data_IF_353426483596
#
_entry.id   IF_353426483596
#
_cell.length_a   1.000
_cell.length_b   1.000
_cell.length_c   1.000
_cell.angle_alpha   90.00
_cell.angle_beta   90.00
_cell.angle_gamma   90.00
#
_symmetry.space_group_name_H-M   'P 1'
#
loop_
_entity.id
_entity.type
_entity.pdbx_description
1 polymer ?
#
# COMPACT_ATOMS: atom_id res chain seq x y z
N UNK A 1 -25.42 18.21 19.37
CA UNK A 1 -23.97 18.75 18.56
C UNK A 1 -23.65 17.73 18.13
N UNK A 2 -23.50 16.96 16.52
CA UNK A 2 -24.31 16.61 15.55
C UNK A 2 -23.14 15.20 15.73
N UNK A 3 -22.98 13.99 15.86
CA UNK A 3 -22.53 12.86 15.31
C UNK A 3 -22.30 12.94 14.11
N UNK A 4 -23.45 13.11 13.16
CA UNK A 4 -23.41 13.51 11.35
C UNK A 4 -22.68 14.30 11.08
N UNK A 5 -22.10 15.61 11.88
CA UNK A 5 -21.23 16.84 11.28
C UNK A 5 -19.73 15.80 11.00
N UNK A 6 -19.37 15.27 12.27
CA UNK A 6 -18.15 14.27 12.76
C UNK A 6 -18.20 13.43 11.62
N UNK A 7 -18.84 12.21 11.55
CA UNK A 7 -19.48 11.51 10.37
C UNK A 7 -18.77 11.92 8.61
N UNK A 8 -19.25 13.12 8.70
CA UNK A 8 -19.56 13.42 7.21
C UNK A 8 -18.06 14.48 6.95
N UNK A 9 -17.65 15.27 7.63
CA UNK A 9 -16.08 15.33 7.70
C UNK A 9 -15.32 14.33 8.15
N UNK A 10 -15.08 13.34 8.41
CA UNK A 10 -14.17 11.77 8.45
C UNK A 10 -14.26 11.32 7.15
N UNK A 11 -15.63 10.98 6.91
CA UNK A 11 -15.92 10.29 5.40
C UNK A 11 -15.16 11.56 4.32
N UNK A 12 -15.23 12.93 4.11
CA UNK A 12 -14.63 13.84 3.49
C UNK A 12 -13.24 13.64 3.45
N UNK A 13 -12.69 13.58 4.82
CA UNK A 13 -10.88 13.69 4.75
C UNK A 13 -10.73 12.29 4.50
N UNK A 14 -11.30 11.14 4.77
CA UNK A 14 -10.51 9.98 4.42
C UNK A 14 -10.41 9.89 2.94
N UNK A 15 -11.25 10.15 2.14
CA UNK A 15 -11.62 10.55 0.75
C UNK A 15 -10.69 11.14 0.39
N UNK A 16 -10.97 11.93 0.67
CA UNK A 16 -9.33 13.46 0.45
C UNK A 16 -7.89 12.90 0.68
N UNK A 17 -7.44 11.89 1.64
CA UNK A 17 -7.19 11.36 1.38
C UNK A 17 -6.16 10.76 0.81
N UNK A 18 -7.23 9.80 0.69
CA UNK A 18 -6.77 8.76 -0.37
C UNK A 18 -6.49 8.98 -1.86
N UNK A 19 -7.61 9.85 -2.24
CA UNK A 19 -7.02 10.53 -3.05
C UNK A 19 -5.72 11.06 -3.83
N UNK A 20 -5.21 11.82 -2.27
CA UNK A 20 -4.01 12.32 -2.54
C UNK A 20 -2.67 11.26 -2.67
N UNK A 21 -2.80 10.99 -1.69
CA UNK A 21 -2.34 9.48 -1.81
C UNK A 21 -2.01 9.16 -3.24
N UNK A 22 -3.47 8.53 -3.42
CA UNK A 22 -2.88 7.68 -5.15
C UNK A 22 -2.94 8.42 -6.20
N UNK A 23 -2.89 9.40 -6.08
CA UNK A 23 -2.24 10.63 -6.91
C UNK A 23 -1.07 10.64 -6.98
N UNK A 24 -0.22 10.62 -5.38
CA UNK A 24 1.11 10.83 -5.20
C UNK A 24 2.00 9.37 -5.68
N UNK A 25 1.31 8.49 -5.96
CA UNK A 25 2.16 7.33 -5.47
C UNK A 25 1.39 6.83 -7.43
N UNK A 26 1.05 7.47 -8.01
CA UNK A 26 0.53 7.13 -9.57
C UNK A 26 1.60 8.05 -10.39
N UNK A 27 2.15 9.40 -9.61
CA UNK A 27 3.45 10.32 -10.19
C UNK A 27 4.45 9.58 -9.83
N UNK A 28 4.75 9.01 -8.67
CA UNK A 28 6.15 8.11 -8.69
C UNK A 28 6.29 7.19 -9.45
N UNK A 29 5.42 6.87 -9.18
CA UNK A 29 5.95 5.15 -10.03
C UNK A 29 6.16 5.38 -11.30
N UNK A 30 5.06 5.95 -11.98
CA UNK A 30 5.01 6.03 -13.38
C UNK A 30 6.50 6.62 -14.18
N UNK A 31 7.71 7.49 -12.90
CA UNK A 31 8.69 7.92 -13.08
C UNK A 31 9.64 6.51 -12.68
N UNK A 32 9.34 5.43 -12.42
CA UNK A 32 10.78 4.39 -11.54
C UNK A 32 10.47 2.99 -12.67
N UNK A 33 11.01 2.70 -12.97
CA UNK A 33 11.77 1.17 -13.45
C UNK A 33 11.81 0.09 -12.56
N UNK A 34 11.55 -1.10 -12.52
CA UNK A 34 11.58 -2.24 -11.74
C UNK A 34 13.22 -2.41 -11.57
N UNK A 35 13.68 -2.56 -12.59
CA UNK A 35 15.65 -2.71 -12.83
C UNK A 35 16.21 -1.80 -11.79
N UNK A 36 15.49 -0.45 -11.43
CA UNK A 36 16.05 0.46 -10.90
C UNK A 36 15.82 -0.05 -9.00
N UNK A 37 15.03 -0.48 -8.60
CA UNK A 37 15.19 -0.57 -7.68
C UNK A 37 15.54 -2.09 -6.93
N UNK A 38 15.26 -3.25 -8.17
CA UNK A 38 16.18 -4.27 -7.61
C UNK A 38 17.06 -4.65 -8.56
N UNK A 39 17.90 -5.71 -8.09
CA UNK A 39 19.75 -5.84 -8.85
C UNK A 39 19.51 -7.70 -8.58
N UNK A 40 19.04 -8.24 -9.78
CA UNK A 40 19.18 -9.71 -9.62
C UNK A 40 20.58 -10.35 -9.82
N UNK A 41 21.37 -11.34 -8.72
CA UNK A 41 22.52 -11.25 -9.87
C UNK A 41 23.02 -12.79 -9.77
N UNK A 42 23.52 -13.05 -11.09
CA UNK A 42 23.61 -14.87 -11.08
C UNK A 42 24.54 -15.33 -11.29
N UNK A 43 24.82 -16.70 -11.40
CA UNK A 43 26.03 -17.21 -11.13
C UNK A 43 26.49 -17.41 -12.63
N UNK A 44 27.58 -18.34 -12.55
CA UNK A 44 28.27 -18.52 -13.81
C UNK A 44 27.63 -20.09 -14.32
N UNK A 45 26.99 -20.35 -13.57
CA UNK A 45 25.30 -21.59 -13.76
C UNK A 45 24.04 -20.57 -14.40
N UNK A 46 24.22 -19.58 -14.26
CA UNK A 46 23.08 -18.85 -14.62
C UNK A 46 21.75 -19.06 -13.48
N UNK A 47 22.62 -19.40 -12.30
CA UNK A 47 21.47 -19.70 -11.17
C UNK A 47 21.24 -18.29 -10.14
N UNK A 48 19.97 -17.67 -9.91
CA UNK A 48 20.28 -16.77 -8.86
C UNK A 48 20.91 -16.73 -7.54
N UNK A 49 22.02 -16.24 -7.27
CA UNK A 49 22.75 -15.87 -6.43
C UNK A 49 22.78 -14.69 -4.95
N UNK A 50 22.00 -14.02 -5.75
CA UNK A 50 21.72 -12.64 -4.83
C UNK A 50 20.73 -11.93 -5.38
N UNK A 51 19.74 -11.24 -4.49
CA UNK A 51 18.51 -10.17 -4.65
C UNK A 51 18.93 -9.28 -4.23
N UNK A 52 19.17 -7.84 -4.20
CA UNK A 52 19.64 -6.70 -3.49
C UNK A 52 18.52 -5.74 -4.00
N UNK A 53 18.54 -4.52 -3.17
CA UNK A 53 17.51 -3.59 -3.47
C UNK A 53 18.59 -2.15 -3.41
N UNK A 54 18.43 -1.25 -4.27
CA UNK A 54 18.62 -0.41 -4.28
C UNK A 54 17.98 0.47 -3.09
N UNK A 55 18.77 0.54 -1.74
CA UNK A 55 18.14 1.10 -0.79
C UNK A 55 18.39 3.19 -1.27
N UNK A 56 19.33 3.34 -1.73
CA UNK A 56 19.16 4.87 -2.35
C UNK A 56 17.91 5.47 -3.09
N UNK A 57 17.35 4.17 -4.19
CA UNK A 57 16.47 4.65 -4.92
C UNK A 57 14.96 4.25 -3.69
N UNK A 58 15.09 3.22 -3.22
CA UNK A 58 13.77 2.79 -2.37
C UNK A 58 13.86 3.87 -1.51
N UNK A 59 14.76 4.69 -0.88
CA UNK A 59 14.57 5.70 0.09
C UNK A 59 13.81 7.08 -0.70
N UNK A 60 14.58 6.81 -2.24
CA UNK A 60 13.82 8.34 -2.39
C UNK A 60 12.84 8.36 -3.05
N UNK A 61 11.98 7.39 -3.25
CA UNK A 61 10.70 6.80 -4.10
C UNK A 61 10.24 6.96 -2.48
N UNK A 62 10.09 6.39 -1.50
CA UNK A 62 9.41 6.91 0.14
C UNK A 62 9.65 8.12 0.57
N UNK A 63 10.39 8.85 0.50
CA UNK A 63 10.52 10.25 0.58
C UNK A 63 9.89 11.10 -0.43
N UNK A 64 9.65 11.15 -2.16
CA UNK A 64 9.39 11.54 -2.79
C UNK A 64 7.73 11.13 -2.70
N UNK A 65 6.90 10.29 -2.92
CA UNK A 65 6.03 9.90 -2.64
C UNK A 65 5.54 10.52 -1.77
N UNK A 66 5.84 10.35 0.01
CA UNK A 66 5.42 11.12 1.46
C UNK A 66 5.33 12.62 0.96
N UNK A 67 6.32 13.15 0.53
CA UNK A 67 6.26 14.71 0.65
C UNK A 67 5.34 14.93 -0.62
N UNK A 68 5.14 14.36 -1.75
CA UNK A 68 4.10 14.69 -2.94
C UNK A 68 2.51 14.65 -2.30
N UNK A 69 2.14 13.38 -1.48
CA UNK A 69 1.03 13.16 -0.97
C UNK A 69 0.70 14.45 0.13
N UNK A 70 1.89 14.58 1.01
CA UNK A 70 1.57 15.82 1.85
C UNK A 70 1.26 16.88 1.27
N UNK A 71 1.95 17.35 0.15
CA UNK A 71 1.55 18.43 -0.37
C UNK A 71 0.13 18.28 -1.13
N UNK A 72 -0.55 17.20 -1.56
CA UNK A 72 -1.58 17.17 -2.41
C UNK A 72 -2.45 17.15 -1.46
N UNK A 73 -2.26 16.27 0.02
CA UNK A 73 -3.03 16.76 0.68
C UNK A 73 -3.06 17.86 1.47
N UNK A 74 -2.28 19.05 1.71
CA UNK A 74 -2.18 20.23 2.03
C UNK A 74 -2.90 21.45 1.36
N UNK A 75 -2.65 20.96 0.07
CA UNK A 75 -3.39 21.94 -1.37
C UNK A 75 -5.11 21.52 -1.42
N UNK A 76 -5.52 20.40 -0.84
CA UNK A 76 -6.74 19.75 -0.93
C UNK A 76 -7.30 20.58 0.02
N UNK A 77 -6.94 20.29 1.58
CA UNK A 77 -7.20 20.77 3.12
C UNK A 77 -7.29 22.24 2.92
N UNK A 78 -6.37 23.56 2.14
CA UNK A 78 -6.94 24.57 1.80
C UNK A 78 -8.29 25.08 1.31
N UNK A 79 -8.79 24.19 0.42
CA UNK A 79 -10.12 24.15 0.03
C UNK A 79 -11.05 24.37 1.20
N UNK A 80 -11.11 23.51 2.07
CA UNK A 80 -11.81 23.20 3.12
C UNK A 80 -12.68 21.84 2.84
N UNK A 81 -13.91 21.65 3.39
CA UNK A 81 -14.78 20.72 3.34
C UNK A 81 -16.11 21.28 3.39
N UNK A 82 -17.51 20.91 2.74
CA UNK A 82 -18.01 21.71 2.15
C UNK A 82 -19.16 20.41 2.75
N UNK A 83 -20.11 20.87 3.92
CA UNK A 83 -21.16 20.43 4.84
C UNK A 83 -22.41 20.99 4.23
N UNK A 84 -23.56 19.97 4.38
CA UNK A 84 -25.07 20.77 4.17
C UNK A 84 -25.33 21.47 5.27
N UNK A 85 -26.16 22.96 6.00
CA UNK A 85 -26.13 23.39 7.06
C UNK A 85 -27.41 22.37 7.61
N UNK A 86 -28.01 21.29 7.09
CA UNK A 86 -29.12 20.45 7.57
C UNK A 86 -27.94 18.95 8.60
N UNK A 87 -26.81 19.40 8.23
CA UNK A 87 -26.11 17.95 9.33
C UNK A 87 -26.15 18.68 10.45
N UNK A 88 -26.12 20.16 10.63
CA UNK A 88 -25.99 20.92 12.13
C UNK A 88 -27.25 21.02 12.59
N UNK A 89 -28.42 20.45 12.51
CA UNK A 89 -29.51 20.27 12.86
C UNK A 89 -29.76 19.38 14.01
N UNK A 90 -28.60 18.29 13.81
CA UNK A 90 -29.03 16.69 14.50
C UNK A 90 -29.88 16.05 13.91
N UNK A 91 -30.81 15.81 12.75
CA UNK A 91 -31.47 15.48 12.55
C UNK A 91 -31.14 14.59 10.97
N UNK A 92 -30.83 13.36 11.04
CA UNK A 92 -29.80 12.34 10.06
C UNK A 92 -30.98 12.32 8.03
N UNK A 93 -32.65 12.72 8.52
CA UNK A 93 -33.09 12.79 7.34
C UNK A 93 -32.60 14.57 6.72
N UNK A 94 -32.16 15.56 7.75
CA UNK A 94 -31.87 16.46 6.89
C UNK A 94 -30.19 16.72 6.70
N UNK A 95 -29.60 15.46 6.99
CA UNK A 95 -28.18 16.02 6.37
C UNK A 95 -27.90 16.59 5.67
N UNK A 96 -28.43 15.81 4.54
CA UNK A 96 -27.95 16.05 3.06
C UNK A 96 -28.91 18.01 2.70
N UNK A 97 -29.75 18.16 3.35
CA UNK A 97 -30.46 19.41 2.76
C UNK A 97 -29.72 20.35 2.95
N UNK A 98 -30.21 21.24 2.40
CA UNK A 98 -29.77 22.92 2.33
C UNK A 98 -28.67 23.31 1.74
N UNK A 99 -28.27 24.95 1.59
CA UNK A 99 -27.05 25.27 1.33
C UNK A 99 -25.28 24.80 1.89
N UNK A 100 -24.71 24.77 0.99
CA UNK A 100 -23.63 23.89 1.70
C UNK A 100 -22.64 25.09 2.24
N UNK A 101 -22.13 25.08 3.28
CA UNK A 101 -21.54 25.79 4.03
C UNK A 101 -20.15 25.19 3.89
N UNK A 102 -18.61 25.67 4.06
CA UNK A 102 -17.34 25.59 3.66
C UNK A 102 -16.95 25.67 5.27
N UNK A 103 -16.20 24.88 5.56
CA UNK A 103 -15.38 24.91 6.54
C UNK A 103 -14.20 24.78 6.37
N UNK A 104 -13.16 26.13 7.03
CA UNK A 104 -11.56 25.61 6.79
C UNK A 104 -11.43 24.33 7.75
N UNK A 105 -10.55 23.39 7.42
CA UNK A 105 -10.15 22.40 8.45
C UNK A 105 -8.16 22.80 8.42
N UNK A 106 -7.80 23.02 9.87
CA UNK A 106 -6.66 22.92 10.24
C UNK A 106 -5.82 21.53 10.22
N UNK A 107 -5.66 21.35 9.06
CA UNK A 107 -4.93 19.80 9.08
C UNK A 107 -3.71 19.60 9.30
N UNK A 108 -3.08 19.50 10.67
CA UNK A 108 -1.55 18.85 10.69
C UNK A 108 -1.90 17.58 10.03
N UNK A 109 -0.84 17.42 8.64
CA UNK A 109 -1.03 15.98 7.96
C UNK A 109 0.39 15.29 7.85
N UNK A 110 0.37 14.13 8.63
CA UNK A 110 2.02 13.43 8.57
C UNK A 110 1.81 12.78 7.72
N UNK A 111 2.73 12.28 6.62
CA UNK A 111 2.88 10.85 5.69
C UNK A 111 3.90 10.32 5.89
N UNK A 112 4.03 8.94 6.32
CA UNK A 112 4.78 8.35 6.31
C UNK A 112 4.97 6.99 4.73
N UNK A 113 6.17 6.50 4.46
CA UNK A 113 5.64 5.40 3.54
C UNK A 113 7.09 4.60 4.04
N UNK A 114 6.58 3.28 3.81
CA UNK A 114 7.69 2.55 4.32
C UNK A 114 7.42 0.93 3.38
N UNK A 115 8.94 0.77 3.20
CA UNK A 115 9.16 -0.75 2.40
C UNK A 115 9.03 -2.07 3.14
N UNK A 116 8.24 -2.81 2.64
CA UNK A 116 8.23 -4.55 2.73
C UNK A 116 8.24 -5.35 1.72
N UNK A 117 9.16 -6.71 2.51
CA UNK A 117 9.78 -7.25 1.02
C UNK A 117 8.91 -8.76 1.48
N UNK A 118 8.12 -9.11 0.53
CA UNK A 118 7.73 -10.32 0.83
C UNK A 118 8.20 -11.68 -0.12
N UNK A 119 8.03 -13.11 0.35
CA UNK A 119 8.53 -13.96 -0.52
C UNK A 119 7.31 -15.18 -0.36
N UNK A 120 6.91 -15.86 -1.54
CA UNK A 120 5.66 -16.51 -1.70
C UNK A 120 6.43 -17.64 -2.74
N UNK A 121 5.30 -18.80 -2.55
CA UNK A 121 5.71 -19.75 -3.60
C UNK A 121 4.76 -19.76 -4.69
N UNK A 122 5.39 -19.26 -5.87
CA UNK A 122 4.44 -19.38 -7.27
C UNK A 122 4.15 -20.37 -7.93
N UNK A 123 4.89 -21.97 -7.47
CA UNK A 123 4.62 -23.07 -8.28
C UNK A 123 5.94 -23.97 -8.04
N UNK A 124 6.15 -24.95 -8.55
CA UNK A 124 7.22 -26.06 -8.31
C UNK A 124 8.65 -25.67 -8.63
N UNK A 125 9.64 -25.03 -7.41
CA UNK A 125 10.65 -24.16 -7.70
C UNK A 125 10.38 -22.87 -8.13
N UNK A 126 9.43 -22.07 -7.96
CA UNK A 126 9.46 -20.89 -8.35
C UNK A 126 8.90 -20.38 -6.90
N UNK A 127 9.55 -19.29 -6.49
CA UNK A 127 9.52 -17.87 -5.50
C UNK A 127 9.28 -17.15 -6.04
N UNK A 128 7.71 -16.06 -5.66
CA UNK A 128 7.61 -14.87 -6.33
C UNK A 128 8.43 -13.97 -4.73
N UNK A 129 8.93 -13.07 -5.41
CA UNK A 129 9.24 -11.64 -4.31
C UNK A 129 8.50 -10.50 -4.85
N UNK A 130 7.46 -9.90 -4.02
CA UNK A 130 7.03 -8.62 -3.96
C UNK A 130 7.83 -7.81 -3.16
N UNK A 131 7.72 -6.27 -3.60
CA UNK A 131 8.35 -5.23 -3.09
C UNK A 131 7.05 -4.48 -2.91
N UNK A 132 6.54 -4.55 -1.64
CA UNK A 132 5.24 -3.37 -0.94
C UNK A 132 5.81 -1.91 -0.38
N UNK A 133 4.91 -1.04 -0.64
CA UNK A 133 5.14 0.23 -0.55
C UNK A 133 3.81 0.66 0.37
N UNK A 134 3.69 0.41 1.89
CA UNK A 134 2.88 1.07 2.48
C UNK A 134 2.75 3.04 3.25
N UNK A 135 1.49 3.18 2.17
CA UNK A 135 1.58 4.58 2.61
C UNK A 135 0.60 5.10 3.94
N UNK A 136 1.39 5.64 4.65
CA UNK A 136 0.34 5.90 6.13
C UNK A 136 0.25 7.69 5.82
N UNK A 137 -0.74 8.08 6.49
CA UNK A 137 -1.01 9.26 6.39
C UNK A 137 -2.29 9.64 7.40
N UNK A 138 -1.59 10.58 8.25
CA UNK A 138 -2.79 10.64 9.23
C UNK A 138 -3.19 12.43 9.04
N UNK A 139 -4.08 12.78 9.63
CA UNK A 139 -4.45 13.73 9.26
C UNK A 139 -5.49 14.21 10.23
N UNK A 140 -5.17 15.23 11.54
CA UNK A 140 -6.01 15.83 12.54
C UNK A 140 -6.75 16.94 12.14
N UNK A 141 -7.86 16.72 11.82
CA UNK A 141 -9.24 17.53 11.50
C UNK A 141 -9.99 18.15 12.98
N UNK A 142 -9.68 19.78 12.98
CA UNK A 142 -10.07 20.56 14.07
C UNK A 142 -11.15 20.93 13.44
N UNK A 143 -12.05 20.87 14.64
CA UNK A 143 -13.55 21.40 14.48
C UNK A 143 -14.37 22.27 15.63
N UNK A 144 -15.35 23.71 15.73
CA UNK A 144 -15.51 24.13 16.70
C UNK A 144 -15.61 22.98 17.66
N UNK A 145 -16.47 21.97 17.64
CA UNK A 145 -16.56 20.99 18.41
C UNK A 145 -15.24 20.24 19.12
N UNK A 146 -14.38 20.01 18.48
CA UNK A 146 -12.78 19.36 19.01
C UNK A 146 -12.19 19.08 17.73
N UNK A 147 -10.64 18.23 18.31
CA UNK A 147 -10.41 17.89 17.33
C UNK A 147 -10.50 16.19 17.17
N UNK A 148 -10.09 15.59 15.57
CA UNK A 148 -9.96 14.09 15.53
C UNK A 148 -8.55 13.70 14.95
N UNK A 149 -7.70 12.68 14.98
CA UNK A 149 -7.19 12.38 14.17
C UNK A 149 -7.28 10.84 13.19
N UNK A 150 -7.55 11.15 12.18
CA UNK A 150 -7.81 10.46 10.99
C UNK A 150 -6.50 9.77 10.24
N UNK A 151 -6.30 8.30 10.88
CA UNK A 151 -5.11 7.70 10.02
C UNK A 151 -5.71 7.14 8.30
N UNK A 152 -4.90 6.93 7.54
CA UNK A 152 -5.28 6.01 6.32
C UNK A 152 -4.21 5.24 6.16
N UNK A 153 -4.33 3.64 5.79
CA UNK A 153 -2.92 2.96 4.90
C UNK A 153 -3.40 2.77 4.01
N UNK A 154 -2.49 3.04 2.56
CA UNK A 154 -2.37 2.47 1.01
C UNK A 154 -1.60 1.52 1.08
N UNK A 155 -1.49 0.47 1.19
CA UNK A 155 -0.58 -0.85 0.58
C UNK A 155 -0.68 -0.69 -1.55
N UNK A 156 0.76 -0.53 -1.72
CA UNK A 156 1.00 -0.46 -2.73
C UNK A 156 2.01 -1.66 -3.66
N UNK A 157 1.67 -2.50 -4.26
CA UNK A 157 3.16 -3.24 -5.05
C UNK A 157 3.75 -2.47 -6.10
N UNK A 158 4.77 -2.76 -4.98
CA UNK A 158 5.56 -1.51 -6.29
C UNK A 158 6.49 -2.28 -7.02
N UNK A 159 6.93 -3.63 -7.04
CA UNK A 159 7.91 -4.80 -7.62
C UNK A 159 7.55 -5.93 -7.71
N UNK A 160 7.50 -6.93 -8.53
CA UNK A 160 7.45 -8.27 -8.70
C UNK A 160 7.91 -8.77 -9.48
N UNK A 161 8.78 -10.04 -8.72
CA UNK A 161 9.28 -10.76 -9.75
C UNK A 161 9.63 -12.39 -9.14
N UNK A 162 9.57 -13.35 -10.48
CA UNK A 162 9.27 -14.87 -10.23
C UNK A 162 10.76 -15.11 -9.97
N UNK A 163 11.43 -15.95 -9.03
CA UNK A 163 12.70 -16.87 -9.27
C UNK A 163 12.21 -18.14 -9.64
N UNK A 164 12.62 -18.16 -10.61
CA UNK A 164 12.81 -19.89 -10.86
C UNK A 164 14.29 -20.66 -10.49
N UNK A 165 14.11 -21.52 -9.44
CA UNK A 165 14.94 -22.28 -9.37
C UNK A 165 15.28 -24.38 -9.66
N UNK A 166 16.39 -24.55 -9.59
CA UNK A 166 16.39 -25.50 -10.68
C UNK A 166 15.82 -26.66 -9.86
N UNK A 167 14.75 -27.56 -10.52
CA UNK A 167 14.04 -29.12 -10.07
C UNK A 167 15.37 -30.06 -9.35
N UNK A 168 15.29 -30.36 -8.04
CA UNK A 168 16.00 -31.07 -7.30
C UNK A 168 15.53 -32.41 -8.76
N UNK A 169 16.61 -33.20 -9.41
CA UNK A 169 16.63 -34.42 -9.82
C UNK A 169 16.11 -35.63 -8.50
N UNK A 170 14.93 -36.15 -8.22
CA UNK A 170 14.36 -36.79 -7.13
C UNK A 170 15.12 -38.36 -8.07
N UNK A 171 16.17 -38.88 -7.35
CA UNK A 171 16.53 -39.95 -7.19
C UNK A 171 15.44 -40.89 -6.98
N UNK A 172 14.62 -41.38 -7.21
CA UNK A 172 13.29 -42.33 -7.10
C UNK A 172 14.39 -43.47 -6.99
N UNK A 173 14.94 -44.17 -6.66
CA UNK A 173 15.61 -45.82 -6.09
C UNK A 173 14.43 -46.50 -6.22
N UNK A 174 14.30 -47.35 -7.25
CA UNK A 174 13.00 -47.75 -7.58
C UNK A 174 13.44 -49.47 -7.12
N UNK A 175 13.65 -49.96 -5.52
CA UNK A 175 13.35 -50.92 -4.90
C UNK A 175 12.19 -51.14 -3.86
N UNK A 176 11.12 -50.82 -4.22
CA UNK A 176 10.07 -50.55 -3.44
C UNK A 176 8.96 -51.64 -4.11
N UNK A 177 9.17 -52.16 -5.39
CA UNK A 177 8.14 -53.03 -5.57
C UNK A 177 8.85 -54.16 -5.75
N UNK A 178 9.31 -55.94 -5.28
CA UNK A 178 9.60 -56.88 -5.99
C UNK A 178 9.82 -58.05 -4.93
N UNK A 179 9.21 -57.82 -4.01
CA UNK A 179 9.09 -59.41 -3.59
C UNK A 179 8.44 -60.30 -4.53
N UNK A 180 9.10 -61.28 -4.82
CA UNK A 180 8.31 -62.22 -5.79
C UNK A 180 8.60 -63.58 -5.27
N UNK A 181 8.01 -63.76 -4.43
CA UNK A 181 8.14 -65.46 -3.73
C UNK A 181 7.73 -65.64 -4.93
N UNK A 182 8.46 -67.31 -5.47
CA UNK A 182 7.77 -68.71 -5.51
C UNK A 182 8.15 -69.79 -5.43
N UNK A 183 7.70 -70.70 -4.92
CA UNK A 183 7.80 -71.70 -3.84
C UNK A 183 8.49 -73.22 -4.94
N UNK A 184 9.88 -73.36 -4.91
CA UNK A 184 10.07 -74.85 -4.83
C UNK A 184 9.67 -75.74 -6.41
N UNK A 185 10.71 -76.98 -6.37
CA UNK A 185 10.33 -78.17 -5.45
C UNK A 185 11.67 -78.49 -4.72
#
# INVERSE_FOLDING_TARGET
MTKILYRLSEASVQSMTVISVNEAVSETLERIDYDSLVTVTHGSDGAVTEISANAQKVNLLARTTATLSMANLSARSENGIKVPVGAFTGIEFLAGFGPKVTFKIISVSRVSCEFESAFSSAGVNQTRHSVYMDVEATVTVVMPSGSKEISSVTEVLVAESVIVGEVPDVFLQGDIFGERYDLVP
#
